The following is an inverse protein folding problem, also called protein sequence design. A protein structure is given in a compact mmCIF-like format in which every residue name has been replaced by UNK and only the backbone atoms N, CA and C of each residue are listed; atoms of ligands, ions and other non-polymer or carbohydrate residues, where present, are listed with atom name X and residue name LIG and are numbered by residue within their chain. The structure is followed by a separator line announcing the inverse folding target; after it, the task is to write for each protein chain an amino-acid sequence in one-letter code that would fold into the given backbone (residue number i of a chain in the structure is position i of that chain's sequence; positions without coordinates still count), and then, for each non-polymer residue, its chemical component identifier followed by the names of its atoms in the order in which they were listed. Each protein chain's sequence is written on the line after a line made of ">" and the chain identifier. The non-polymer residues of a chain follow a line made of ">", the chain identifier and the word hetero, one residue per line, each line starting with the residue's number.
data_IF_999326540012
#
_entry.id   IF_999326540012
#
_cell.length_a   1.000
_cell.length_b   1.000
_cell.length_c   1.000
_cell.angle_alpha   90.00
_cell.angle_beta   90.00
_cell.angle_gamma   90.00
#
_symmetry.space_group_name_H-M   'P 1'
#
loop_
_entity.id
_entity.type
_entity.pdbx_description
1 polymer ?
#
# COMPACT_ATOMS: atom_id res chain seq x y z
N UNK A 1 14.09 -7.68 -2.88
CA UNK A 1 12.31 -7.44 -2.74
C UNK A 1 11.65 -8.72 -3.07
N UNK A 2 11.01 -9.34 -2.17
CA UNK A 2 10.54 -11.02 -2.59
C UNK A 2 8.78 -10.92 -3.21
N UNK A 3 8.19 -9.82 -3.12
CA UNK A 3 7.35 -8.99 -3.66
C UNK A 3 7.28 -7.94 -4.24
N UNK A 4 6.55 -7.66 -5.26
CA UNK A 4 5.77 -6.26 -5.65
C UNK A 4 5.38 -5.45 -4.31
N UNK A 5 5.89 -3.80 -4.69
CA UNK A 5 5.49 -2.90 -3.82
C UNK A 5 3.92 -2.88 -3.80
N UNK A 6 3.46 -3.07 -4.93
CA UNK A 6 1.89 -3.03 -5.08
C UNK A 6 1.13 -4.07 -4.36
N UNK A 7 1.69 -5.53 -4.41
CA UNK A 7 1.19 -6.36 -3.43
C UNK A 7 0.96 -5.75 -2.38
N UNK A 8 2.17 -5.86 -1.67
CA UNK A 8 1.96 -5.57 -0.19
C UNK A 8 1.38 -4.44 0.14
N UNK A 9 1.49 -3.51 -0.57
CA UNK A 9 0.50 -2.24 -0.24
C UNK A 9 -1.03 -2.81 0.12
N UNK A 10 -1.36 -3.19 -0.88
CA UNK A 10 -2.47 -4.47 -1.84
C UNK A 10 -3.40 -4.73 -0.35
N UNK A 11 -2.18 -5.87 -0.31
CA UNK A 11 -2.26 -7.05 1.14
C UNK A 11 -2.47 -6.30 2.73
N UNK A 12 -1.64 -5.34 2.78
CA UNK A 12 -1.70 -4.66 4.16
C UNK A 12 -2.92 -4.08 4.11
N UNK A 13 -3.34 -3.20 2.84
CA UNK A 13 -4.51 -2.18 2.92
C UNK A 13 -5.90 -3.13 3.37
N UNK A 14 -6.07 -4.04 2.65
CA UNK A 14 -7.36 -5.49 3.15
C UNK A 14 -7.52 -5.36 4.28
N UNK A 15 -6.28 -5.30 5.64
CA UNK A 15 -6.52 -5.75 6.69
C UNK A 15 -7.28 -4.65 7.74
N UNK A 16 -7.47 -3.35 6.62
CA UNK A 16 -8.22 -1.77 7.44
C UNK A 16 -9.30 -2.24 7.18
N UNK A 17 -9.26 -2.56 6.19
CA UNK A 17 -11.03 -2.72 5.32
C UNK A 17 -11.80 -3.90 6.28
N UNK A 18 -13.20 -3.40 6.10
CA UNK A 18 -14.26 -4.87 6.09
C UNK A 18 -14.31 -5.87 4.89
N UNK A 19 -14.60 -6.64 5.12
CA UNK A 19 -14.70 -7.75 4.06
C UNK A 19 -15.21 -7.69 2.77
N UNK A 20 -16.26 -6.47 2.75
CA UNK A 20 -17.15 -5.71 1.41
C UNK A 20 -16.48 -4.85 1.11
N UNK A 21 -16.01 -4.14 1.51
CA UNK A 21 -14.68 -2.79 1.18
C UNK A 21 -13.48 -3.80 0.92
N UNK A 22 -13.16 -4.83 1.31
CA UNK A 22 -11.40 -5.08 0.66
C UNK A 22 -12.69 -5.98 -0.95
N UNK A 23 -13.29 -6.93 -0.61
CA UNK A 23 -14.12 -7.07 -2.21
C UNK A 23 -14.12 -5.75 -3.19
N UNK A 24 -14.57 -4.31 -3.11
CA UNK A 24 -15.04 -3.53 -3.65
C UNK A 24 -14.07 -3.24 -4.17
N UNK A 25 -12.73 -3.07 -3.35
CA UNK A 25 -11.69 -2.81 -3.91
C UNK A 25 -10.62 -3.72 -4.67
N UNK A 26 -11.13 -4.82 -4.46
CA UNK A 26 -10.22 -5.87 -5.27
C UNK A 26 -11.08 -6.12 -6.84
N UNK A 27 -11.99 -5.55 -6.71
CA UNK A 27 -13.32 -5.95 -8.01
C UNK A 27 -12.81 -4.47 -8.97
N UNK A 28 -12.65 -3.47 -7.75
CA UNK A 28 -12.08 -2.44 -8.80
C UNK A 28 -10.58 -2.28 -9.39
N UNK A 29 -9.78 -2.90 -8.64
CA UNK A 29 -8.27 -3.39 -9.30
C UNK A 29 -7.96 -4.53 -9.62
N UNK A 30 -8.88 -5.29 -10.09
CA UNK A 30 -8.74 -6.72 -11.13
C UNK A 30 -9.49 -5.88 -12.48
N UNK A 31 -10.24 -4.95 -12.45
CA UNK A 31 -10.25 -4.28 -14.10
C UNK A 31 -9.12 -3.37 -14.47
N UNK A 32 -8.02 -3.59 -14.01
CA UNK A 32 -6.66 -2.93 -14.30
C UNK A 32 -6.13 -4.01 -15.54
N UNK A 33 -6.15 -3.98 -16.57
CA UNK A 33 -5.68 -5.12 -17.24
C UNK A 33 -3.97 -4.58 -17.65
N UNK A 34 -3.46 -3.56 -17.48
CA UNK A 34 -1.91 -3.11 -18.35
C UNK A 34 -1.63 -3.02 -16.42
N UNK A 35 -0.68 -3.77 -16.05
CA UNK A 35 0.20 -3.34 -14.93
C UNK A 35 0.97 -2.17 -14.22
N UNK A 36 0.42 -1.21 -15.13
CA UNK A 36 0.91 0.07 -15.20
C UNK A 36 0.73 0.59 -13.76
N UNK A 37 1.85 0.57 -12.62
CA UNK A 37 1.88 1.04 -11.56
C UNK A 37 0.97 2.16 -11.34
N UNK A 38 1.36 3.53 -12.22
CA UNK A 38 0.18 4.85 -12.06
C UNK A 38 -1.09 4.70 -12.02
N UNK A 39 -1.42 3.77 -12.77
CA UNK A 39 -3.27 3.52 -12.84
C UNK A 39 -3.42 2.68 -11.68
N UNK A 40 -2.86 1.60 -11.26
CA UNK A 40 -2.97 0.85 -9.57
C UNK A 40 -3.03 1.76 -9.33
N UNK A 41 -2.13 2.85 -8.71
CA UNK A 41 -2.11 3.65 -7.73
C UNK A 41 -3.01 4.85 -7.26
N UNK A 42 -3.32 5.46 -9.11
CA UNK A 42 -4.62 6.04 -9.02
C UNK A 42 -5.97 5.80 -8.58
N UNK A 43 -6.14 4.32 -8.49
CA UNK A 43 -7.05 3.55 -8.76
C UNK A 43 -7.40 3.46 -7.59
N UNK A 44 -6.32 2.76 -6.89
CA UNK A 44 -5.81 2.53 -5.11
C UNK A 44 -6.51 3.91 -4.40
N UNK A 45 -5.44 5.06 -4.73
CA UNK A 45 -5.89 6.09 -3.78
C UNK A 45 -7.18 6.76 -3.63
N UNK A 46 -7.95 6.88 -4.44
CA UNK A 46 -9.17 6.95 -4.98
C UNK A 46 -10.17 5.86 -4.00
N UNK A 47 -10.11 4.94 -3.71
CA UNK A 47 -10.67 3.62 -2.93
C UNK A 47 -10.62 3.21 -1.35
N UNK A 48 -9.30 4.02 -1.22
CA UNK A 48 -8.42 3.78 0.41
C UNK A 48 -8.09 5.11 0.85
N UNK A 49 -8.63 5.21 1.96
CA UNK A 49 -7.66 6.93 2.44
C UNK A 49 -6.43 6.11 3.45
N UNK A 50 -5.24 6.66 2.32
CA UNK A 50 -4.25 5.72 3.50
C UNK A 50 -3.24 6.60 4.58
N UNK A 51 -4.37 7.63 4.85
CA UNK A 51 -3.63 8.51 5.84
C UNK A 51 -4.27 7.63 7.58
N UNK A 52 -5.21 6.43 7.19
CA UNK A 52 -5.41 5.43 7.79
C UNK A 52 -4.45 4.46 8.36
N UNK A 53 -3.18 4.31 7.64
CA UNK A 53 -1.65 4.11 8.01
C UNK A 53 -0.64 5.05 8.81
N UNK A 54 -1.24 6.16 9.42
CA UNK A 54 -0.52 6.86 10.14
C UNK A 54 -1.48 7.30 11.32
N UNK A 55 -2.74 7.74 10.97
CA UNK A 55 -3.78 7.95 12.24
C UNK A 55 -4.38 6.86 12.99
N UNK A 56 -4.20 5.46 12.42
CA UNK A 56 -5.01 4.23 12.99
C UNK A 56 -3.91 3.26 12.48
N UNK A 57 -2.61 3.30 12.93
CA UNK A 57 -2.11 2.02 12.52
C UNK A 57 -2.41 0.71 13.36
N UNK A 58 -2.21 -0.40 12.62
CA UNK A 58 -2.27 -1.93 13.01
C UNK A 58 -1.59 -1.77 13.84
N UNK A 59 -0.03 -1.53 13.22
CA UNK A 59 1.04 -1.78 13.67
C UNK A 59 2.19 -0.44 13.66
N UNK A 60 3.22 0.21 14.61
CA UNK A 60 4.13 1.18 14.12
C UNK A 60 4.62 1.44 12.57
N UNK A 61 4.92 0.44 12.55
CA UNK A 61 5.45 0.29 10.81
C UNK A 61 4.62 0.46 9.80
N UNK A 62 3.53 0.16 9.91
CA UNK A 62 2.76 1.02 8.79
C UNK A 62 2.89 2.01 8.55
N UNK A 63 3.13 2.79 9.26
CA UNK A 63 3.65 4.34 8.68
C UNK A 63 4.79 4.77 7.86
N UNK A 64 5.80 3.24 7.35
CA UNK A 64 6.44 3.07 6.43
C UNK A 64 5.64 3.03 5.01
N UNK A 65 4.60 2.59 4.87
CA UNK A 65 3.62 2.41 3.81
C UNK A 65 3.03 3.90 3.36
N UNK A 66 2.48 4.30 4.62
CA UNK A 66 2.12 5.81 4.94
C UNK A 66 3.21 6.61 3.84
N UNK A 67 4.63 6.91 4.55
CA UNK A 67 5.46 7.24 3.79
C UNK A 67 5.87 7.10 2.61
N UNK A 68 6.20 5.45 2.23
CA UNK A 68 5.81 5.00 0.68
C UNK A 68 4.79 5.60 -0.54
N UNK A 69 3.83 5.92 0.10
CA UNK A 69 2.62 6.15 -0.82
C UNK A 69 2.64 7.41 -0.77
N UNK A 70 3.18 8.57 0.19
CA UNK A 70 3.45 9.98 0.13
C UNK A 70 4.53 10.49 -0.58
N UNK A 71 5.58 10.41 -0.41
CA UNK A 71 6.77 10.80 -0.53
C UNK A 71 7.28 10.16 -1.69
N UNK A 72 7.40 8.79 -1.75
CA UNK A 72 8.18 7.81 -3.36
C UNK A 72 6.97 7.87 -4.16
N UNK A 73 5.69 7.61 -4.06
CA UNK A 73 5.14 7.86 -5.75
C UNK A 73 4.60 8.80 -5.81
N UNK A 74 4.05 9.95 -5.08
CA UNK A 74 3.68 11.29 -5.47
C UNK A 74 4.36 12.39 -5.51
N UNK A 75 5.52 12.27 -5.47
CA UNK A 75 6.74 13.38 -6.13
C UNK A 75 6.70 14.84 -4.97
N UNK A 76 5.88 14.86 -3.71
CA UNK A 76 6.34 15.40 -2.78
C UNK A 76 7.49 15.13 -2.17
N UNK A 77 8.97 15.53 -2.31
CA UNK A 77 10.09 16.04 -1.73
C UNK A 77 10.62 14.58 -1.01
N UNK A 78 11.80 14.10 -0.75
CA UNK A 78 12.80 13.09 -0.38
C UNK A 78 12.24 11.54 -0.82
N UNK A 79 13.47 11.30 -2.02
CA UNK A 79 13.43 9.69 -2.10
C UNK A 79 13.82 9.47 -0.92
N UNK A 80 12.92 8.15 -0.08
CA UNK A 80 13.47 7.57 0.86
C UNK A 80 13.41 6.08 0.35
N UNK A 81 14.45 6.08 -0.86
CA UNK A 81 14.62 4.41 -1.58
C UNK A 81 14.97 3.49 -0.53
N UNK A 82 14.17 2.35 -0.77
CA UNK A 82 13.90 1.45 0.54
C UNK A 82 13.18 1.00 1.59
N UNK A 83 11.68 2.57 1.72
CA UNK A 83 10.87 2.01 3.16
C UNK A 83 10.41 0.73 2.97
N UNK A 84 9.88 0.35 1.43
CA UNK A 84 8.80 -0.82 1.17
C UNK A 84 9.79 -2.11 1.13
N UNK A 85 11.08 -1.82 0.70
CA UNK A 85 11.94 -3.44 1.28
C UNK A 85 12.01 -3.41 2.90
N UNK A 86 12.37 -2.05 4.06
CA UNK A 86 12.41 -2.32 4.58
C UNK A 86 11.16 -2.95 5.49
N UNK A 87 9.74 -2.48 5.13
CA UNK A 87 8.62 -2.85 5.62
C UNK A 87 8.54 -3.90 4.99
N UNK A 88 8.97 -4.44 4.24
CA UNK A 88 8.68 -6.31 3.37
C UNK A 88 9.72 -7.46 4.27
N UNK A 89 10.71 -7.04 4.74
CA UNK A 89 11.77 -7.56 5.26
C UNK A 89 11.53 -7.50 7.23
N UNK A 90 10.91 -6.29 7.57
CA UNK A 90 10.86 -6.45 8.85
C UNK A 90 9.06 -6.77 9.72
N UNK A 91 8.46 -6.53 8.58
CA UNK A 91 6.99 -7.22 8.85
C UNK A 91 6.46 -8.19 8.25
N UNK A 92 6.27 -7.67 6.38
CA UNK A 92 5.27 -8.45 5.62
C UNK A 92 6.24 -10.11 5.98
N UNK A 93 7.08 -10.54 5.55
CA UNK A 93 7.53 -11.63 5.72
C UNK A 93 7.59 -12.29 6.69
N UNK A 94 7.55 -11.47 7.93
CA UNK A 94 6.91 -12.45 9.22
C UNK A 94 5.93 -12.30 9.77
N UNK A 95 4.66 -11.97 9.37
CA UNK A 95 3.46 -11.92 9.51
C UNK A 95 2.87 -12.72 8.62
N UNK A 96 3.36 -13.33 7.58
CA UNK A 96 2.32 -14.86 6.29
C UNK A 96 3.03 -16.01 7.02
#
# INVERSE_FOLDING_TARGET
>A
MKYPPLYIIHTQACKYLTTEEAADLNKKLSKITIYGGRIFLRTFLKNFDIEVFKDKPLILEDIYLYNYLKYEITKTSIPRIGLIDLYEREVFLKTK
#
